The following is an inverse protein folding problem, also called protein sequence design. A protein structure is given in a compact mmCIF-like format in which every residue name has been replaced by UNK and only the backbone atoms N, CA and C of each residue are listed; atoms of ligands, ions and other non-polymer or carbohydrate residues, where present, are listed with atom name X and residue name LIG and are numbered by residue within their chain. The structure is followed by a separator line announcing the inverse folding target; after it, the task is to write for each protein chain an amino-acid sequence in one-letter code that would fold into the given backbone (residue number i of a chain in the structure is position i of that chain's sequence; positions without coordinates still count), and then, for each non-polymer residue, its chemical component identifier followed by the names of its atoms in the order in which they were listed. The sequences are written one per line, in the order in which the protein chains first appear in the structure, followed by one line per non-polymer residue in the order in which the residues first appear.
data_IF_087481582014
#
_entry.id   IF_087481582014
#
_cell.length_a   1.000
_cell.length_b   1.000
_cell.length_c   1.000
_cell.angle_alpha   90.00
_cell.angle_beta   90.00
_cell.angle_gamma   90.00
#
_symmetry.space_group_name_H-M   'P 1'
#
loop_
_entity.id
_entity.type
_entity.pdbx_description
1 polymer ?
#
# COMPACT_ATOMS: atom_id res chain seq x y z
N UNK A 1 6.79 -0.06 15.20
CA UNK A 1 5.62 -1.41 15.43
C UNK A 1 4.55 -0.91 13.91
N UNK A 2 4.22 -1.95 13.44
CA UNK A 2 3.11 -1.09 12.14
C UNK A 2 2.00 -1.06 12.72
N UNK A 3 1.16 -0.38 12.19
CA UNK A 3 -0.36 0.15 12.95
C UNK A 3 -1.45 -0.62 12.21
N UNK A 4 -2.74 -1.06 12.71
CA UNK A 4 -3.18 -1.66 12.25
C UNK A 4 -5.20 -0.67 11.71
N UNK A 5 -5.10 0.14 12.88
CA UNK A 5 -6.28 1.53 12.65
C UNK A 5 -6.70 2.23 11.16
N UNK A 6 -5.46 1.76 9.86
CA UNK A 6 -5.53 2.61 9.07
C UNK A 6 -4.88 1.70 8.20
N UNK A 7 -4.25 2.75 7.03
CA UNK A 7 -3.54 1.86 5.97
C UNK A 7 -2.56 2.72 5.69
N UNK A 8 -1.41 2.24 4.63
CA UNK A 8 -0.29 3.08 3.88
C UNK A 8 -0.25 3.18 2.62
N UNK A 9 -0.18 4.47 2.30
CA UNK A 9 -0.20 4.84 0.83
C UNK A 9 0.96 5.62 0.75
N UNK A 10 1.19 5.13 -0.91
CA UNK A 10 1.97 5.80 -1.82
C UNK A 10 1.83 7.29 -2.10
N UNK A 11 2.74 7.75 -2.36
CA UNK A 11 2.68 9.05 -3.23
C UNK A 11 1.79 8.93 -4.60
N UNK A 12 0.85 9.77 -5.38
CA UNK A 12 0.10 9.20 -6.44
C UNK A 12 0.84 9.32 -7.45
N UNK A 13 1.06 8.54 -8.36
CA UNK A 13 1.84 7.95 -9.37
C UNK A 13 0.86 8.82 -10.62
N UNK A 14 2.01 9.59 -11.32
CA UNK A 14 1.33 9.97 -12.77
C UNK A 14 1.59 9.07 -13.72
N UNK A 15 0.18 7.91 -14.22
CA UNK A 15 0.50 6.98 -15.23
C UNK A 15 0.32 7.41 -16.63
N UNK A 16 0.03 8.16 -16.70
CA UNK A 16 0.34 9.14 -18.46
C UNK A 16 0.34 10.48 -18.61
N UNK A 17 1.20 11.32 -18.87
CA UNK A 17 0.99 12.55 -19.97
C UNK A 17 0.36 12.20 -21.02
N UNK A 18 -0.74 12.42 -21.29
CA UNK A 18 -1.03 12.76 -22.87
C UNK A 18 -1.58 14.24 -22.96
N UNK A 19 -1.09 14.98 -23.58
CA UNK A 19 -1.39 16.54 -23.98
C UNK A 19 -3.03 16.40 -24.45
N UNK A 20 -3.27 15.83 -24.84
CA UNK A 20 -5.11 15.65 -25.24
C UNK A 20 -5.91 15.23 -24.26
N UNK A 21 -5.38 14.46 -23.06
CA UNK A 21 -6.10 13.78 -22.07
C UNK A 21 -6.11 14.76 -20.33
N UNK A 22 -6.91 14.88 -19.70
CA UNK A 22 -6.61 14.99 -18.58
C UNK A 22 -5.58 14.09 -17.87
N UNK A 23 -4.88 14.53 -16.84
CA UNK A 23 -3.70 13.61 -16.43
C UNK A 23 -4.40 12.42 -15.53
N UNK A 24 -3.95 11.33 -15.52
CA UNK A 24 -4.51 10.39 -14.64
C UNK A 24 -3.34 9.77 -13.93
N UNK A 25 -3.60 10.16 -12.00
CA UNK A 25 -2.94 9.44 -11.22
C UNK A 25 -3.13 8.51 -10.18
N UNK A 26 -2.44 7.21 -10.66
CA UNK A 26 -2.69 6.16 -9.61
C UNK A 26 -2.94 6.19 -8.22
N UNK A 27 -3.03 6.08 -7.50
CA UNK A 27 -3.29 5.72 -6.01
C UNK A 27 -3.19 4.63 -5.53
N UNK A 28 -2.18 3.71 -4.73
CA UNK A 28 -2.11 3.06 -3.90
C UNK A 28 -1.51 2.57 -2.68
N UNK A 29 -2.54 1.58 -2.21
CA UNK A 29 -2.79 1.77 -0.88
C UNK A 29 -2.95 0.32 -0.11
N UNK A 30 -2.13 -0.28 0.80
CA UNK A 30 -1.86 -1.44 1.83
C UNK A 30 -2.33 -1.37 3.25
N UNK A 31 -3.43 -1.78 3.25
CA UNK A 31 -3.68 -2.25 5.05
C UNK A 31 -3.67 -3.49 5.57
N UNK A 32 -2.90 -3.33 6.85
CA UNK A 32 -2.31 -4.14 7.37
C UNK A 32 -3.19 -4.82 8.61
N UNK A 33 -3.22 -6.27 8.86
CA UNK A 33 -4.36 -6.99 9.90
C UNK A 33 -3.17 -7.82 11.01
N UNK A 34 -3.70 -7.75 12.03
CA UNK A 34 -2.84 -8.76 13.32
C UNK A 34 -3.07 -10.20 12.39
N UNK A 35 -3.49 -10.60 12.12
CA UNK A 35 -3.04 -12.12 11.63
C UNK A 35 -2.35 -12.40 10.26
N UNK A 36 -1.69 -11.36 9.80
CA UNK A 36 -0.65 -11.35 9.28
C UNK A 36 -0.75 -11.24 7.48
N UNK A 37 -2.63 -10.51 7.50
CA UNK A 37 -2.26 -10.19 6.15
C UNK A 37 -2.30 -9.03 6.07
N UNK A 38 -2.10 -8.95 4.82
CA UNK A 38 -1.62 -6.98 4.22
C UNK A 38 -2.67 -7.07 2.44
N UNK A 39 -3.27 -6.38 2.55
CA UNK A 39 -4.55 -6.03 1.13
C UNK A 39 -4.15 -4.90 0.51
N UNK A 40 -3.95 -5.03 -1.03
CA UNK A 40 -3.66 -4.11 -1.90
C UNK A 40 -5.00 -3.65 -2.55
N UNK A 41 -5.01 -2.31 -2.44
CA UNK A 41 -5.89 -1.67 -3.30
C UNK A 41 -5.12 -0.47 -4.28
N UNK A 42 -6.16 0.03 -5.39
CA UNK A 42 -5.81 1.68 -6.21
C UNK A 42 -7.28 2.24 -6.04
N UNK A 43 -6.87 3.29 -6.74
CA UNK A 43 -8.23 4.51 -7.12
C UNK A 43 -7.07 5.21 -8.31
N UNK A 44 -8.04 5.09 -9.01
CA UNK A 44 -7.63 6.60 -10.17
C UNK A 44 -8.27 8.30 -9.92
N UNK A 45 -7.27 8.65 -10.01
CA UNK A 45 -7.82 10.11 -10.23
C UNK A 45 -6.99 11.43 -10.80
N UNK A 46 -8.15 11.93 -11.25
CA UNK A 46 -7.42 13.24 -12.61
C UNK A 46 -6.83 14.12 -11.95
N UNK A 47 -6.59 14.53 -10.47
CA UNK A 47 -6.00 15.25 -9.93
C UNK A 47 -5.22 14.84 -8.90
N UNK A 48 -3.62 15.40 -8.59
CA UNK A 48 -2.34 14.65 -7.52
C UNK A 48 -2.89 14.76 -6.34
N UNK A 49 -3.86 14.66 -5.70
CA UNK A 49 -4.35 14.72 -4.43
C UNK A 49 -4.72 13.20 -4.15
N UNK A 50 -3.79 12.88 -2.81
CA UNK A 50 -4.27 11.93 -2.42
C UNK A 50 -5.76 11.27 -1.91
N UNK A 51 -6.15 10.20 -2.50
CA UNK A 51 -7.45 9.95 -2.48
C UNK A 51 -7.36 9.09 -1.03
N UNK A 52 -8.61 9.14 -0.51
CA UNK A 52 -8.87 8.61 0.72
C UNK A 52 -9.50 7.01 0.60
N UNK A 53 -9.16 6.08 1.39
CA UNK A 53 -9.39 4.90 1.08
C UNK A 53 -10.49 4.95 2.25
N UNK A 54 -11.27 3.94 2.07
CA UNK A 54 -12.33 3.29 3.45
C UNK A 54 -11.91 2.02 3.42
N UNK A 55 -12.12 1.29 4.52
CA UNK A 55 -11.69 0.13 4.80
C UNK A 55 -12.62 -1.26 3.69
N UNK A 56 -14.26 -0.17 3.56
CA UNK A 56 -14.63 -1.22 2.39
C UNK A 56 -14.11 -1.52 0.90
N UNK A 57 -12.88 -0.49 0.42
CA UNK A 57 -11.96 -0.52 -0.44
C UNK A 57 -10.64 -1.38 -0.74
N UNK A 58 -10.50 -2.48 0.79
CA UNK A 58 -9.96 -3.01 0.78
C UNK A 58 -10.57 -4.31 1.14
N UNK A 59 -11.96 -4.45 1.12
CA UNK A 59 -12.39 -6.09 1.43
C UNK A 59 -12.73 -6.42 0.21
N UNK A 60 -13.00 -5.26 -0.91
CA UNK A 60 -13.49 -5.95 -2.30
C UNK A 60 -12.91 -6.16 -3.19
N UNK A 61 -11.13 -6.02 -2.85
CA UNK A 61 -10.45 -6.35 -3.82
C UNK A 61 -9.98 -8.25 -3.35
N UNK A 62 -9.92 -8.91 -4.21
CA UNK A 62 -9.11 -9.91 -3.99
C UNK A 62 -7.64 -10.30 -3.49
N UNK A 63 -7.24 -9.12 -4.35
CA UNK A 63 -5.59 -9.46 -4.37
C UNK A 63 -5.01 -8.53 -2.23
N UNK A 64 -4.47 -10.38 -1.83
CA UNK A 64 -4.38 -10.41 -0.74
C UNK A 64 -2.71 -10.99 -0.66
N UNK A 65 -2.29 -10.59 0.75
CA UNK A 65 -0.63 -11.03 0.61
C UNK A 65 -0.35 -11.05 1.93
N UNK A 66 0.92 -12.33 2.75
CA UNK A 66 0.65 -12.52 3.53
C UNK A 66 1.80 -11.16 4.06
N UNK A 67 2.20 -11.16 5.10
CA UNK A 67 3.20 -9.99 5.35
C UNK A 67 4.29 -11.27 6.66
N UNK A 68 5.51 -10.84 7.16
CA UNK A 68 5.87 -11.41 7.73
C UNK A 68 7.17 -10.08 8.52
N UNK A 69 7.37 -10.34 9.59
CA UNK A 69 8.24 -8.99 10.20
C UNK A 69 9.71 -9.97 10.95
N UNK A 70 10.58 -9.34 10.65
CA UNK A 70 11.40 -9.50 11.03
C UNK A 70 12.42 -8.37 11.80
N UNK A 71 12.31 -7.94 12.85
CA UNK A 71 12.93 -6.59 13.39
C UNK A 71 12.31 -5.39 12.55
N UNK A 72 12.77 -4.92 11.57
CA UNK A 72 12.80 -3.40 11.27
C UNK A 72 12.13 -3.97 9.56
N UNK A 73 12.30 -5.10 9.13
CA UNK A 73 12.52 -5.96 8.02
C UNK A 73 11.01 -6.58 7.78
N UNK A 74 9.80 -6.18 6.81
CA UNK A 74 8.61 -6.53 6.12
C UNK A 74 9.76 -7.54 5.20
N UNK A 75 8.70 -8.47 4.66
CA UNK A 75 8.38 -9.32 3.42
C UNK A 75 7.31 -9.62 3.14
N UNK A 76 6.46 -9.03 2.08
CA UNK A 76 5.53 -9.93 1.67
C UNK A 76 5.39 -10.91 1.05
N UNK A 77 4.35 -11.91 1.29
CA UNK A 77 4.65 -13.06 0.00
C UNK A 77 2.83 -13.01 -0.76
N UNK A 78 3.60 -13.48 -1.86
CA UNK A 78 2.24 -12.96 -2.93
C UNK A 78 1.13 -13.87 -3.05
N UNK A 79 -0.07 -13.67 -2.46
CA UNK A 79 -1.01 -14.61 -2.79
C UNK A 79 -1.24 -15.42 -1.18
N UNK A 80 -0.27 -15.35 -0.32
CA UNK A 80 -0.04 -16.12 0.99
C UNK A 80 0.49 -17.44 0.26
N UNK A 81 1.06 -17.59 -0.54
CA UNK A 81 1.72 -19.11 -1.63
C UNK A 81 3.06 -19.11 -0.90
N UNK A 82 3.31 -20.10 -0.46
CA UNK A 82 4.73 -20.44 0.09
C UNK A 82 5.97 -20.21 -1.11
N UNK A 83 5.47 -20.58 -2.20
CA UNK A 83 7.07 -20.24 -3.64
C UNK A 83 6.52 -19.36 -4.35
N UNK A 84 5.83 -18.32 -4.01
CA UNK A 84 5.41 -17.30 -4.98
C UNK A 84 6.45 -15.83 -4.67
N UNK A 85 6.33 -14.97 -5.71
CA UNK A 85 7.23 -13.69 -5.26
C UNK A 85 7.41 -12.78 -4.29
N UNK A 86 8.48 -12.50 -3.65
CA UNK A 86 9.01 -12.16 -2.31
C UNK A 86 9.10 -10.38 -2.39
N UNK A 87 8.32 -9.75 -1.99
CA UNK A 87 8.64 -7.91 -1.83
C UNK A 87 8.86 -7.54 -0.42
N UNK A 88 10.12 -6.95 -0.84
CA UNK A 88 10.90 -6.61 0.47
C UNK A 88 10.41 -4.84 0.76
N UNK A 89 10.53 -4.70 2.41
CA UNK A 89 9.84 -3.64 2.95
C UNK A 89 11.04 -3.11 4.39
N UNK A 90 11.13 -2.17 4.69
CA UNK A 90 11.96 -1.64 5.91
C UNK A 90 10.97 -0.42 6.82
N UNK A 91 10.47 -1.15 7.95
CA UNK A 91 9.99 -0.11 8.81
C UNK A 91 11.13 1.09 9.35
N UNK A 92 10.57 2.34 8.87
CA UNK A 92 11.18 3.44 9.43
C UNK A 92 11.27 4.27 10.52
N UNK A 93 9.46 3.86 10.73
CA UNK A 93 8.83 4.15 11.55
C UNK A 93 7.49 4.04 11.81
N UNK A 94 6.61 4.02 12.90
CA UNK A 94 5.03 3.73 13.10
C UNK A 94 4.58 3.49 12.08
N UNK A 95 4.88 4.88 11.53
CA UNK A 95 3.89 5.96 10.24
C UNK A 95 4.23 5.66 9.22
N UNK A 96 5.21 5.06 8.90
CA UNK A 96 6.62 4.95 7.69
C UNK A 96 7.37 3.77 7.15
N UNK A 97 6.86 3.18 5.82
CA UNK A 97 7.47 1.97 5.89
C UNK A 97 7.97 2.20 4.38
N UNK A 98 9.24 1.89 4.01
CA UNK A 98 10.47 2.11 2.44
C UNK A 98 9.85 0.95 1.76
N UNK A 99 9.79 1.24 0.29
CA UNK A 99 9.75 -0.09 0.03
C UNK A 99 11.66 -0.49 -0.72
N UNK A 100 12.04 -1.77 -0.55
CA UNK A 100 13.47 -1.24 -0.62
C UNK A 100 14.11 -1.53 -1.90
N UNK A 101 13.20 -2.14 -3.22
CA UNK A 101 13.61 -2.41 -4.60
C UNK A 101 13.51 -0.61 -5.29
N UNK A 102 12.73 0.32 -4.87
CA UNK A 102 12.44 1.04 -5.38
C UNK A 102 12.76 2.70 -4.79
N UNK A 103 12.91 2.27 -3.51
CA UNK A 103 13.05 3.45 -1.99
C UNK A 103 11.82 4.67 -1.82
N UNK A 104 10.76 4.20 -2.72
CA UNK A 104 9.87 4.54 -2.25
C UNK A 104 8.90 4.92 -0.82
N UNK A 105 8.48 5.87 -0.47
CA UNK A 105 7.82 5.61 0.78
C UNK A 105 6.58 5.93 1.23
N UNK A 106 5.64 4.35 1.62
CA UNK A 106 4.32 4.85 2.07
C UNK A 106 3.95 4.82 3.65
N UNK A 107 3.01 6.02 3.41
CA UNK A 107 3.28 6.53 4.87
C UNK A 107 1.25 6.37 5.39
N UNK A 108 1.37 6.34 6.73
CA UNK A 108 0.33 5.90 7.54
C UNK A 108 -0.82 6.76 7.41
N UNK A 109 -2.17 6.32 7.06
CA UNK A 109 -3.31 7.18 7.04
C UNK A 109 -4.43 6.39 8.44
N UNK A 110 -5.02 7.55 9.19
CA UNK A 110 -5.60 6.53 9.99
C UNK A 110 -7.30 6.56 9.68
N UNK A 111 -7.75 5.40 9.65
CA UNK A 111 -9.65 5.16 9.43
C UNK A 111 -9.96 6.66 10.18
N UNK A 112 -10.75 7.58 9.25
CA UNK A 112 -11.52 8.25 9.43
C UNK A 112 -12.81 7.80 10.29
N UNK A 113 -13.03 8.18 11.38
CA UNK A 113 -14.34 7.83 12.40
C UNK A 113 -15.26 8.27 12.13
#
# INVERSE_FOLDING_TARGET
MIRFDGYYIFEPVLYQERKEHPPNYLNMAYSFNKNGIVRYTNKWSTEKSEILFTEKDFNDNSDKNCYKINGQEIYFIDNCKKNEYKFFYDIISENEIKYRESGDIMKFVPWKK
#
